data_IF_429091296856
#
_entry.id   IF_429091296856
#
_cell.length_a   1.000
_cell.length_b   1.000
_cell.length_c   1.000
_cell.angle_alpha   90.00
_cell.angle_beta   90.00
_cell.angle_gamma   90.00
#
_symmetry.space_group_name_H-M   'P 1'
#
loop_
_entity.id
_entity.type
_entity.pdbx_description
1 polymer ?
#
# COMPACT_ATOMS: atom_id res chain seq x y z
N UNK A 1 -19.64 -3.36 22.27
CA UNK A 1 -20.22 -3.83 21.20
C UNK A 1 -19.82 -3.59 19.89
N UNK A 2 -20.07 -4.18 18.70
CA UNK A 2 -19.76 -4.53 17.28
C UNK A 2 -19.99 -3.25 16.77
N UNK A 3 -19.19 -2.89 15.57
CA UNK A 3 -19.72 -1.32 15.24
C UNK A 3 -20.68 -1.05 14.54
N UNK A 4 -21.25 -0.01 14.37
CA UNK A 4 -22.65 0.50 13.37
C UNK A 4 -22.04 1.66 12.63
N UNK A 5 -22.68 1.17 11.98
CA UNK A 5 -22.96 2.87 10.71
C UNK A 5 -24.22 2.46 10.00
N UNK A 6 -24.96 3.57 9.94
CA UNK A 6 -26.01 3.60 9.43
C UNK A 6 -26.92 2.75 9.90
N UNK A 7 -26.81 2.02 11.29
CA UNK A 7 -27.63 1.26 12.07
C UNK A 7 -27.23 -0.30 11.28
N UNK A 8 -25.98 -0.22 10.33
CA UNK A 8 -25.38 -1.69 10.01
C UNK A 8 -24.02 -2.04 10.56
N UNK A 9 -23.97 -3.72 10.87
CA UNK A 9 -23.30 -4.08 11.78
C UNK A 9 -22.06 -4.62 10.73
N UNK A 10 -20.75 -3.86 10.87
CA UNK A 10 -19.93 -3.72 9.89
C UNK A 10 -18.87 -4.64 10.01
N UNK A 11 -18.43 -4.92 9.33
CA UNK A 11 -17.06 -6.00 9.52
C UNK A 11 -15.78 -5.52 8.16
N UNK A 12 -15.21 -4.78 8.59
CA UNK A 12 -13.50 -4.79 7.91
C UNK A 12 -12.53 -5.30 7.11
N UNK A 13 -12.34 -6.26 6.25
CA UNK A 13 -11.68 -6.95 5.71
C UNK A 13 -10.10 -6.21 4.98
N UNK A 14 -9.41 -6.14 5.51
CA UNK A 14 -8.35 -6.12 4.92
C UNK A 14 -7.08 -6.77 4.21
N UNK A 15 -7.17 -6.78 2.32
CA UNK A 15 -6.37 -7.39 2.28
C UNK A 15 -4.85 -7.67 1.69
N UNK A 16 -4.24 -8.03 2.64
CA UNK A 16 -2.48 -7.88 2.48
C UNK A 16 -1.28 -8.79 1.90
N UNK A 17 -2.42 -9.34 1.45
CA UNK A 17 -1.91 -10.79 0.56
C UNK A 17 -0.89 -10.72 -0.63
N UNK A 18 -0.82 -9.12 -1.05
CA UNK A 18 -0.19 -9.49 -2.43
C UNK A 18 1.47 -9.86 -1.95
N UNK A 19 1.97 -10.37 -3.50
CA UNK A 19 3.76 -10.58 -2.92
C UNK A 19 4.07 -9.46 -4.07
N UNK A 20 3.64 -8.42 -4.39
CA UNK A 20 4.44 -7.17 -4.52
C UNK A 20 5.44 -6.95 -5.12
N UNK A 21 5.87 -8.45 -6.51
CA UNK A 21 7.04 -8.61 -6.88
C UNK A 21 7.52 -7.25 -7.73
N UNK A 22 6.54 -6.18 -8.25
CA UNK A 22 6.27 -5.05 -8.91
C UNK A 22 7.25 -3.72 -8.65
N UNK A 23 7.50 -4.26 -6.97
CA UNK A 23 7.94 -2.80 -6.13
C UNK A 23 9.43 -4.03 -5.86
N UNK A 24 10.19 -4.94 -5.83
CA UNK A 24 11.58 -5.66 -5.63
C UNK A 24 12.10 -4.38 -6.28
N UNK A 25 13.56 -4.41 -5.68
CA UNK A 25 13.67 -5.21 -4.42
C UNK A 25 13.42 -4.88 -3.20
N UNK A 26 12.56 -3.50 -3.02
CA UNK A 26 11.63 -3.09 -1.58
C UNK A 26 10.85 -4.31 -0.93
N UNK A 27 10.45 -4.79 -1.75
CA UNK A 27 9.27 -6.19 -1.21
C UNK A 27 10.08 -7.30 -0.87
N UNK A 28 11.38 -8.00 -1.01
CA UNK A 28 12.05 -9.19 -1.33
C UNK A 28 12.01 -9.69 0.34
N UNK A 29 11.60 -8.94 1.18
CA UNK A 29 12.41 -8.67 2.93
C UNK A 29 11.33 -8.28 3.47
N UNK A 30 10.40 -7.78 2.87
CA UNK A 30 8.92 -7.26 3.49
C UNK A 30 7.51 -7.30 3.04
N UNK A 31 6.22 -7.68 3.52
CA UNK A 31 5.26 -7.23 2.77
C UNK A 31 5.02 -6.03 2.15
N UNK A 32 4.22 -5.92 1.22
CA UNK A 32 3.86 -4.74 0.10
C UNK A 32 3.51 -3.64 1.20
N UNK A 33 2.58 -3.99 2.00
CA UNK A 33 1.43 -2.96 2.98
C UNK A 33 2.42 -2.23 4.25
N UNK A 34 3.75 -3.05 4.62
CA UNK A 34 4.57 -2.88 5.38
C UNK A 34 5.78 -1.54 4.86
N UNK A 35 5.59 -1.66 3.61
CA UNK A 35 6.70 -0.78 2.70
C UNK A 35 6.80 0.68 3.44
N UNK A 36 7.78 1.08 3.78
CA UNK A 36 8.00 2.68 4.35
C UNK A 36 7.07 3.34 3.31
N UNK A 37 6.42 4.37 3.88
CA UNK A 37 6.30 5.94 2.78
C UNK A 37 6.24 7.11 4.04
N UNK A 38 7.04 8.10 3.30
CA UNK A 38 7.10 9.36 3.75
C UNK A 38 8.04 9.12 4.76
N UNK A 39 9.12 8.43 4.57
CA UNK A 39 9.75 8.32 5.84
C UNK A 39 8.86 7.66 7.08
N UNK A 40 8.00 7.53 7.92
CA UNK A 40 7.34 7.47 8.88
C UNK A 40 6.56 6.48 9.01
N UNK A 41 5.45 6.59 7.63
CA UNK A 41 4.30 5.85 7.31
C UNK A 41 4.73 4.54 6.87
N UNK A 42 3.58 3.45 6.94
CA UNK A 42 3.63 2.02 6.09
C UNK A 42 2.52 2.38 4.84
N UNK A 43 2.33 1.53 4.03
CA UNK A 43 1.10 2.00 3.11
C UNK A 43 -0.15 1.73 3.55
N UNK A 44 0.00 0.46 4.60
CA UNK A 44 -1.19 0.14 5.42
C UNK A 44 -1.83 0.94 6.24
N UNK A 45 -1.16 1.95 6.89
CA UNK A 45 -1.26 3.09 7.73
C UNK A 45 -2.46 3.92 7.04
N UNK A 46 -2.28 3.88 5.60
CA UNK A 46 -3.64 4.73 5.37
C UNK A 46 -4.75 4.43 5.21
N UNK A 47 -5.01 2.92 4.98
CA UNK A 47 -6.49 2.44 4.85
C UNK A 47 -6.90 2.61 6.66
N UNK A 48 -5.86 1.81 7.48
CA UNK A 48 -6.09 1.79 8.93
C UNK A 48 -6.29 3.14 9.69
N UNK A 49 -6.02 4.08 8.90
CA UNK A 49 -6.52 5.34 9.27
C UNK A 49 -7.56 5.60 9.16
N UNK A 50 -8.07 5.15 7.47
CA UNK A 50 -9.21 6.11 6.81
C UNK A 50 -10.79 5.10 7.70
N UNK A 51 -9.86 3.58 8.04
CA UNK A 51 -10.94 2.78 8.62
C UNK A 51 -11.10 3.17 10.65
N UNK A 52 -10.59 3.93 11.04
CA UNK A 52 -10.32 4.35 12.44
C UNK A 52 -10.91 5.88 12.53
N UNK A 53 -10.63 6.51 11.43
CA UNK A 53 -11.62 8.07 11.54
C UNK A 53 -13.07 7.67 10.62
N UNK A 54 -13.43 6.95 10.11
CA UNK A 54 -14.75 6.41 9.85
C UNK A 54 -15.50 5.78 11.34
N UNK A 55 -15.03 5.62 11.81
CA UNK A 55 -15.26 4.86 13.08
C UNK A 55 -15.33 3.08 13.01
N UNK A 56 -15.03 2.70 12.11
CA UNK A 56 -14.56 1.58 12.06
C UNK A 56 -14.11 0.16 13.40
N UNK A 57 -14.28 -0.25 14.03
CA UNK A 57 -13.70 -0.81 14.56
C UNK A 57 -13.41 -2.31 14.76
N UNK A 58 -14.23 -2.70 13.71
CA UNK A 58 -13.72 -4.84 13.56
C UNK A 58 -13.23 -4.79 12.18
N UNK A 59 -11.89 -4.90 12.31
CA UNK A 59 -11.37 -4.95 11.31
C UNK A 59 -10.16 -6.61 11.19
N UNK A 60 -10.64 -7.20 10.22
CA UNK A 60 -9.85 -8.25 10.02
C UNK A 60 -8.68 -7.90 8.63
N UNK A 61 -7.25 -8.24 8.84
CA UNK A 61 -6.20 -8.26 8.62
C UNK A 61 -5.93 -9.69 7.59
N UNK A 62 -6.12 -9.33 6.73
CA UNK A 62 -5.84 -11.09 5.80
C UNK A 62 -3.98 -11.26 5.33
N UNK A 63 -3.41 -11.90 5.81
CA UNK A 63 -1.84 -11.84 5.59
C UNK A 63 -1.82 -13.34 4.69
N UNK A 64 -0.61 -13.37 3.61
CA UNK A 64 -0.25 -13.83 2.86
C UNK A 64 1.47 -14.31 2.73
N UNK A 65 2.15 -13.43 2.47
CA UNK A 65 3.50 -13.29 2.38
C UNK A 65 3.94 -12.10 3.42
N UNK A 66 5.14 -12.63 3.77
CA UNK A 66 5.98 -12.14 4.96
C UNK A 66 5.65 -11.79 5.83
N UNK A 67 4.62 -12.05 6.59
CA UNK A 67 4.00 -11.55 7.63
C UNK A 67 4.33 -10.84 9.01
N UNK A 68 5.79 -11.28 9.08
CA UNK A 68 6.60 -10.66 10.21
C UNK A 68 6.76 -9.51 10.37
N UNK A 69 7.14 -8.76 9.13
CA UNK A 69 7.27 -7.58 8.93
C UNK A 69 6.18 -6.43 9.10
N UNK A 70 4.90 -7.05 8.96
CA UNK A 70 3.50 -6.27 9.15
C UNK A 70 2.98 -6.73 10.25
N UNK A 71 3.61 -7.77 11.08
CA UNK A 71 2.77 -8.12 12.48
C UNK A 71 3.37 -7.37 13.12
N UNK A 72 4.87 -7.09 13.26
CA UNK A 72 5.57 -6.21 14.09
C UNK A 72 4.76 -4.46 13.93
N UNK A 73 4.47 -3.99 12.83
CA UNK A 73 3.89 -2.74 12.42
C UNK A 73 2.72 -2.76 12.92
N UNK A 74 1.82 -3.39 12.69
CA UNK A 74 0.44 -3.63 13.45
C UNK A 74 0.53 -3.60 14.78
N UNK A 75 1.56 -4.31 15.50
CA UNK A 75 1.56 -4.52 17.09
C UNK A 75 0.00 -4.53 17.75
N UNK A 76 -0.35 -5.44 16.98
CA UNK A 76 -2.49 -5.97 17.51
C UNK A 76 -3.11 -5.12 17.47
N UNK A 77 -2.91 -4.05 16.77
CA UNK A 77 -4.12 -2.47 16.17
C UNK A 77 -3.83 -1.71 17.45
N UNK A 78 -2.52 -1.76 18.12
CA UNK A 78 -2.62 -1.18 19.28
C UNK A 78 -2.30 0.77 18.56
N UNK A 79 -1.42 1.20 17.56
CA UNK A 79 -1.18 2.48 17.25
C UNK A 79 -2.85 3.24 16.64
N UNK A 80 -3.58 2.32 16.34
CA UNK A 80 -5.12 2.73 15.74
C UNK A 80 -6.00 2.68 17.00
N UNK A 81 -5.78 2.45 18.20
CA UNK A 81 -6.90 2.26 19.46
C UNK A 81 -7.88 1.15 18.85
N UNK A 82 -7.00 0.06 18.11
CA UNK A 82 -7.90 -1.44 17.87
C UNK A 82 -7.86 -2.62 18.73
N UNK A 83 -6.25 -2.51 19.40
CA UNK A 83 -6.06 -3.34 21.30
C UNK A 83 -7.25 -3.53 21.48
N UNK A 84 -8.63 -3.56 21.53
CA UNK A 84 -9.72 -4.35 21.92
C UNK A 84 -10.00 -5.79 22.65
N UNK A 85 -10.99 -5.49 23.52
CA UNK A 85 -11.34 -6.49 24.35
C UNK A 85 -12.50 -7.27 23.40
N UNK A 86 -13.19 -6.46 23.07
CA UNK A 86 -14.41 -6.92 22.03
C UNK A 86 -14.21 -5.85 20.63
N UNK A 87 -14.21 -6.68 19.87
CA UNK A 87 -13.60 -6.27 18.23
C UNK A 87 -12.53 -6.14 17.65
N UNK A 88 -12.10 -5.34 17.29
CA UNK A 88 -10.61 -4.55 17.42
C UNK A 88 -10.31 -5.36 16.07
N UNK A 89 -8.51 -5.08 16.15
CA UNK A 89 -7.98 -5.79 14.88
C UNK A 89 -7.18 -6.89 14.98
N UNK A 90 -7.80 -7.95 13.98
CA UNK A 90 -7.49 -9.26 14.10
C UNK A 90 -6.66 -9.84 13.13
N UNK A 91 -5.42 -10.02 13.44
CA UNK A 91 -4.95 -10.66 11.98
C UNK A 91 -5.02 -12.07 11.86
N UNK A 92 -5.61 -12.24 10.38
CA UNK A 92 -6.20 -13.71 9.87
C UNK A 92 -4.74 -13.59 9.34
N UNK A 93 -3.88 -15.11 9.55
CA UNK A 93 -2.55 -15.97 8.89
C UNK A 93 -3.49 -16.64 7.94
N UNK A 94 -2.37 -16.64 6.79
CA UNK A 94 -2.49 -17.91 5.43
C UNK A 94 -3.51 -19.60 6.50
N UNK A 95 -4.91 -19.84 5.40
CA UNK A 95 -5.81 -20.71 5.84
C UNK A 95 -4.67 -22.18 5.70
N UNK A 96 -4.86 -23.16 6.06
CA UNK A 96 -4.46 -24.43 6.06
C UNK A 96 -5.55 -25.51 6.85
N UNK A 97 -5.89 -26.10 5.54
CA UNK A 97 -6.89 -27.09 6.23
C UNK A 97 -6.32 -28.54 6.10
N UNK A 98 -6.76 -29.55 6.49
CA UNK A 98 -6.39 -31.14 6.58
C UNK A 98 -6.03 -32.03 5.49
N UNK A 99 -7.09 -31.09 4.40
CA UNK A 99 -7.07 -31.61 2.80
C UNK A 99 -5.89 -30.84 2.17
N UNK A 100 -4.79 -29.40 2.75
CA UNK A 100 -3.71 -29.15 2.11
C UNK A 100 -2.95 -28.80 3.33
N UNK A 101 -2.43 -29.90 3.24
CA UNK A 101 -1.02 -29.74 4.52
C UNK A 101 -0.06 -28.76 3.81
N UNK A 102 -0.03 -28.15 2.72
CA UNK A 102 1.28 -27.49 2.09
C UNK A 102 0.81 -26.11 2.72
N UNK A 103 0.16 -25.94 3.41
CA UNK A 103 -0.96 -24.74 3.25
C UNK A 103 -1.25 -23.86 2.01
N UNK A 104 -1.69 -24.14 0.96
CA UNK A 104 -1.71 -22.91 -0.07
C UNK A 104 -2.49 -21.60 0.03
N UNK A 105 -1.58 -20.68 -0.35
CA UNK A 105 -1.93 -19.09 -0.37
C UNK A 105 -3.18 -19.17 -0.89
N UNK A 106 -3.72 -18.02 -1.05
CA UNK A 106 -5.28 -17.67 -1.62
C UNK A 106 -4.49 -17.64 -3.01
N UNK A 107 -4.99 -17.94 -4.00
CA UNK A 107 -4.55 -17.99 -5.31
C UNK A 107 -5.41 -16.08 -6.43
N UNK A 108 -6.06 -15.69 -5.04
CA UNK A 108 -6.43 -14.91 -5.68
C UNK A 108 -7.45 -13.70 -4.25
N UNK A 109 -8.09 -12.59 -4.30
CA UNK A 109 -8.39 -11.79 -3.25
C UNK A 109 -10.03 -12.47 -3.13
N UNK A 110 -10.58 -13.21 -4.26
CA UNK A 110 -11.49 -13.46 -3.65
C UNK A 110 -11.64 -15.22 -3.38
N UNK A 111 -10.86 -15.79 -3.69
CA UNK A 111 -10.67 -16.99 -2.97
C UNK A 111 -10.06 -16.60 -1.50
N UNK A 112 -9.41 -15.78 -1.23
CA UNK A 112 -9.22 -14.85 0.26
C UNK A 112 -10.31 -15.09 1.09
N UNK A 113 -11.39 -14.43 0.55
CA UNK A 113 -12.90 -14.49 1.31
C UNK A 113 -13.57 -15.41 1.40
N UNK A 114 -13.44 -16.43 0.58
CA UNK A 114 -14.10 -17.62 0.20
C UNK A 114 -13.54 -18.70 1.74
N UNK A 115 -12.14 -18.60 2.20
CA UNK A 115 -11.43 -18.99 2.95
C UNK A 115 -12.16 -18.48 4.29
N UNK A 116 -12.40 -17.45 4.42
CA UNK A 116 -13.25 -17.25 6.11
C UNK A 116 -14.38 -16.86 5.50
N UNK A 117 -14.85 -17.09 5.16
CA UNK A 117 -16.57 -17.64 4.75
C UNK A 117 -17.66 -17.93 6.11
N UNK A 118 -16.79 -19.04 6.78
CA UNK A 118 -17.12 -19.62 7.73
C UNK A 118 -17.28 -18.66 9.26
N UNK A 119 -16.17 -17.92 9.37
CA UNK A 119 -16.00 -17.15 10.37
C UNK A 119 -16.68 -15.37 10.13
N UNK A 120 -16.90 -15.39 8.58
CA UNK A 120 -17.80 -14.24 8.41
C UNK A 120 -19.19 -14.30 8.26
N UNK A 121 -19.83 -15.38 8.74
CA UNK A 121 -21.10 -16.25 8.58
C UNK A 121 -21.01 -15.94 10.43
N UNK A 122 -20.24 -16.66 11.20
CA UNK A 122 -20.30 -16.28 12.61
C UNK A 122 -20.18 -15.29 13.31
N UNK A 123 -19.56 -14.31 13.15
CA UNK A 123 -19.40 -13.03 13.02
C UNK A 123 -20.72 -12.35 12.68
N UNK A 124 -21.56 -12.65 11.84
CA UNK A 124 -22.79 -12.15 11.62
C UNK A 124 -22.83 -10.90 10.87
N UNK A 125 -22.14 -10.19 10.50
CA UNK A 125 -22.06 -8.26 9.81
C UNK A 125 -23.10 -8.69 8.71
N UNK A 126 -23.52 -7.55 8.96
CA UNK A 126 -24.68 -6.77 7.98
C UNK A 126 -24.34 -6.16 6.51
N UNK A 127 -22.89 -5.73 6.93
CA UNK A 127 -22.17 -5.29 5.72
C UNK A 127 -20.54 -5.63 5.94
N UNK A 128 -20.13 -5.81 4.84
CA UNK A 128 -18.43 -6.16 4.87
C UNK A 128 -17.67 -5.43 3.88
N UNK A 129 -17.10 -4.55 4.57
CA UNK A 129 -16.19 -3.99 4.02
C UNK A 129 -14.18 -4.43 3.57
N UNK A 130 -14.65 -4.32 2.40
CA UNK A 130 -13.49 -4.91 1.78
C UNK A 130 -12.42 -4.18 1.16
N UNK A 131 -10.78 -3.89 1.54
CA UNK A 131 -10.22 -3.16 1.25
C UNK A 131 -8.67 -3.55 0.70
N UNK A 132 -8.36 -2.87 -0.07
CA UNK A 132 -6.70 -3.25 -0.91
C UNK A 132 -5.94 -2.37 0.85
N UNK A 133 -4.61 -2.88 0.95
CA UNK A 133 -3.75 -2.61 2.06
C UNK A 133 -2.37 -1.99 1.70
N UNK A 134 -2.64 -1.48 0.16
CA UNK A 134 -1.68 -0.82 -0.19
C UNK A 134 -2.00 0.33 -1.68
N UNK A 135 -2.73 1.50 -1.02
CA UNK A 135 -2.73 2.28 -1.88
C UNK A 135 -3.17 3.45 -0.77
N UNK A 136 -2.58 5.02 -1.46
CA UNK A 136 -2.66 5.90 -0.43
C UNK A 136 -3.78 6.90 -0.82
N UNK A 137 -4.58 7.02 -0.14
CA UNK A 137 -5.94 7.42 -0.31
C UNK A 137 -6.30 8.12 0.94
N UNK A 138 -7.23 9.11 0.86
CA UNK A 138 -7.58 9.58 2.45
C UNK A 138 -9.25 9.63 1.75
N UNK A 139 -10.72 8.48 2.70
CA UNK A 139 -11.92 8.54 2.41
C UNK A 139 -12.57 8.04 3.89
N UNK A 140 -13.77 8.78 3.86
CA UNK A 140 -14.54 8.31 5.26
C UNK A 140 -15.42 7.14 4.65
N UNK A 141 -15.22 5.65 4.93
CA UNK A 141 -16.04 5.04 4.95
C UNK A 141 -17.16 5.04 5.14
N UNK A 142 -17.60 5.56 6.78
CA UNK A 142 -18.56 5.89 7.19
C UNK A 142 -20.10 6.54 6.14
N UNK A 143 -19.50 7.65 5.03
CA UNK A 143 -19.99 7.76 3.71
C UNK A 143 -20.87 6.85 2.93
N UNK A 144 -19.63 6.23 2.38
CA UNK A 144 -19.87 4.88 1.55
C UNK A 144 -20.33 3.78 1.92
N UNK A 145 -20.47 3.63 3.22
CA UNK A 145 -21.46 2.48 4.20
C UNK A 145 -22.85 2.77 4.34
N UNK A 146 -23.23 4.37 4.48
CA UNK A 146 -24.39 4.93 4.59
C UNK A 146 -24.86 4.79 3.14
N UNK A 147 -24.30 5.53 2.39
CA UNK A 147 -24.36 5.38 0.56
C UNK A 147 -24.99 4.26 -0.08
N UNK A 148 -24.22 3.13 0.37
CA UNK A 148 -24.74 1.55 0.12
C UNK A 148 -25.64 1.22 1.11
N UNK A 149 -25.81 1.14 2.02
CA UNK A 149 -27.07 0.95 2.86
C UNK A 149 -28.42 1.90 2.47
N UNK A 150 -28.44 3.09 1.87
CA UNK A 150 -29.75 4.00 1.35
C UNK A 150 -30.34 3.58 0.29
N UNK A 151 -29.34 3.25 -1.01
CA UNK A 151 -29.65 2.62 -1.91
C UNK A 151 -29.92 1.04 -2.00
N UNK A 152 -30.00 0.27 -1.08
CA UNK A 152 -30.17 -1.15 -0.67
C UNK A 152 -29.28 -2.33 -1.38
N UNK A 153 -27.93 -1.89 -2.00
CA UNK A 153 -26.66 -2.25 -2.81
C UNK A 153 -26.21 -4.03 -2.70
N UNK A 154 -26.13 -4.35 -3.55
CA UNK A 154 -25.49 -5.61 -3.65
C UNK A 154 -23.95 -5.40 -2.83
N UNK A 155 -23.04 -4.53 -4.02
CA UNK A 155 -22.41 -4.21 -3.87
C UNK A 155 -21.85 -2.37 -3.98
N UNK A 156 -20.84 -1.66 -3.12
CA UNK A 156 -20.92 -0.53 -3.75
C UNK A 156 -19.72 -0.20 -3.99
N UNK A 157 -18.80 0.04 -5.38
CA UNK A 157 -17.85 -0.03 -5.51
C UNK A 157 -16.81 1.53 -5.47
N UNK A 158 -16.31 1.73 -4.71
CA UNK A 158 -15.36 3.01 -4.29
C UNK A 158 -14.66 3.25 -5.89
N UNK A 159 -14.68 4.19 -6.45
CA UNK A 159 -14.40 4.31 -8.06
C UNK A 159 -13.70 5.84 -7.83
N UNK A 160 -12.60 6.01 -9.03
CA UNK A 160 -11.99 7.21 -9.49
C UNK A 160 -11.36 6.66 -10.24
N UNK A 161 -10.77 8.26 -11.25
CA UNK A 161 -10.38 8.39 -12.52
C UNK A 161 -8.73 8.45 -12.27
N UNK A 162 -8.44 7.56 -13.42
CA UNK A 162 -6.94 7.89 -14.12
C UNK A 162 -6.89 8.61 -14.89
N UNK A 163 -5.52 9.25 -14.82
CA UNK A 163 -4.55 10.41 -16.08
C UNK A 163 -4.75 10.07 -17.52
N UNK A 164 -4.19 9.10 -17.92
CA UNK A 164 -4.64 8.15 -19.29
C UNK A 164 -5.03 7.00 -18.90
N UNK A 165 -6.05 6.72 -20.42
CA UNK A 165 -6.73 5.80 -20.37
C UNK A 165 -6.07 4.47 -20.37
N UNK A 166 -4.39 4.29 -20.97
CA UNK A 166 -4.00 3.07 -20.87
C UNK A 166 -3.34 3.28 -19.47
N UNK A 167 -3.27 3.65 -18.39
CA UNK A 167 -3.58 3.37 -17.26
C UNK A 167 -4.61 2.34 -16.13
N UNK A 168 -5.61 2.38 -17.38
CA UNK A 168 -7.42 1.81 -16.93
C UNK A 168 -6.94 0.02 -17.13
N UNK A 169 -5.97 -0.13 -17.92
CA UNK A 169 -6.24 -1.79 -17.89
C UNK A 169 -5.45 -2.28 -16.83
N UNK A 170 -5.04 -1.63 -16.26
CA UNK A 170 -4.48 -2.32 -14.50
C UNK A 170 -5.33 -2.95 -13.91
N UNK A 171 -6.69 -2.33 -13.34
CA UNK A 171 -7.80 -1.93 -12.85
C UNK A 171 -9.12 -2.60 -13.19
N UNK A 172 -10.02 -2.77 -12.14
CA UNK A 172 -11.54 -2.96 -12.75
C UNK A 172 -12.26 -1.90 -12.91
N UNK A 173 -12.69 -1.51 -14.45
CA UNK A 173 -13.16 -0.33 -15.16
C UNK A 173 -14.76 -0.66 -14.89
N UNK A 174 -15.39 0.69 -14.86
CA UNK A 174 -16.60 0.83 -14.45
C UNK A 174 -17.34 1.49 -14.76
N UNK A 175 -17.79 1.40 -15.75
CA UNK A 175 -19.31 2.60 -15.99
C UNK A 175 -20.09 2.52 -15.52
N UNK A 176 -21.23 4.09 -15.13
CA UNK A 176 -21.93 4.32 -14.22
C UNK A 176 -23.18 4.99 -15.22
N UNK A 177 -24.87 4.80 -14.56
CA UNK A 177 -25.82 5.18 -15.19
C UNK A 177 -25.56 6.77 -14.62
N UNK A 178 -26.63 7.36 -14.75
CA UNK A 178 -26.72 8.74 -14.54
C UNK A 178 -27.24 8.98 -12.85
N UNK A 179 -28.21 7.41 -12.31
CA UNK A 179 -28.32 7.64 -11.10
C UNK A 179 -27.16 6.76 -9.99
N UNK A 180 -26.16 6.09 -11.14
CA UNK A 180 -24.55 6.03 -9.67
C UNK A 180 -24.95 4.26 -9.81
N UNK A 181 -25.75 3.74 -10.58
CA UNK A 181 -25.94 1.88 -10.56
C UNK A 181 -25.05 2.02 -12.09
N UNK A 182 -23.90 0.65 -11.52
CA UNK A 182 -22.80 0.20 -12.28
C UNK A 182 -23.70 -0.27 -13.65
N UNK A 183 -23.42 -0.13 -15.16
CA UNK A 183 -23.85 -0.12 -16.20
C UNK A 183 -22.91 -1.80 -16.59
N UNK A 184 -21.86 -1.21 -16.51
CA UNK A 184 -20.94 -2.13 -16.86
C UNK A 184 -19.38 -2.27 -16.05
N UNK A 185 -18.94 -3.64 -15.83
CA UNK A 185 -17.87 -3.48 -15.30
C UNK A 185 -16.77 -4.59 -16.10
N UNK A 186 -15.58 -4.42 -15.91
CA UNK A 186 -14.65 -4.92 -16.70
C UNK A 186 -13.16 -4.96 -16.04
N UNK A 187 -12.63 -6.58 -15.64
CA UNK A 187 -11.97 -6.71 -15.03
C UNK A 187 -10.12 -6.47 -15.42
N UNK A 188 -9.42 -5.87 -15.23
CA UNK A 188 -8.27 -5.23 -16.28
C UNK A 188 -8.31 -5.94 -17.45
N UNK A 189 -9.20 -4.90 -18.69
CA UNK A 189 -9.87 -5.63 -19.92
C UNK A 189 -8.37 -4.89 -20.50
N UNK A 190 -7.88 -5.80 -22.38
CA UNK A 190 -7.08 -5.24 -22.95
C UNK A 190 -7.52 -3.74 -23.30
N UNK A 191 -8.76 -3.30 -23.81
CA UNK A 191 -9.60 -2.37 -24.23
C UNK A 191 -10.35 -1.51 -22.43
N UNK A 192 -9.79 -0.59 -22.20
CA UNK A 192 -10.69 0.13 -20.98
C UNK A 192 -12.32 0.19 -21.33
N UNK A 193 -13.08 0.26 -20.51
CA UNK A 193 -14.06 0.95 -21.05
C UNK A 193 -13.94 2.52 -20.64
N UNK A 194 -13.40 3.10 -19.91
CA UNK A 194 -12.91 4.42 -19.66
C UNK A 194 -11.90 4.83 -18.61
N UNK A 195 -11.95 5.79 -18.43
CA UNK A 195 -10.74 6.27 -17.51
C UNK A 195 -11.45 6.44 -15.46
N UNK A 196 -12.84 5.44 -15.69
CA UNK A 196 -13.57 5.45 -14.10
C UNK A 196 -12.68 3.99 -14.16
N UNK A 197 -12.15 3.75 -12.88
CA UNK A 197 -11.49 2.62 -12.11
C UNK A 197 -12.21 2.40 -10.99
N UNK A 198 -11.97 1.02 -10.16
CA UNK A 198 -12.04 0.98 -8.68
C UNK A 198 -10.94 1.27 -8.27
N UNK A 199 -11.11 1.92 -6.85
CA UNK A 199 -10.41 2.35 -5.85
C UNK A 199 -9.83 1.20 -5.14
N UNK A 200 -10.38 -0.47 -5.42
CA UNK A 200 -9.84 -1.05 -4.40
C UNK A 200 -11.09 -1.38 -3.05
N UNK A 201 -11.85 -1.05 -2.86
CA UNK A 201 -12.63 -0.71 -1.67
C UNK A 201 -14.16 -0.80 -1.96
N UNK A 202 -14.38 -1.51 -1.60
CA UNK A 202 -15.79 -2.49 -2.11
C UNK A 202 -16.45 -2.53 -0.63
N UNK A 203 -18.00 -2.63 -0.87
CA UNK A 203 -18.84 -2.37 0.73
C UNK A 203 -19.92 -2.91 -0.24
N UNK A 204 -20.21 -4.62 0.42
CA UNK A 204 -21.11 -5.71 -0.16
C UNK A 204 -21.70 -6.06 1.08
N UNK A 205 -23.17 -5.96 0.61
CA UNK A 205 -23.89 -6.96 1.58
C UNK A 205 -23.58 -8.14 1.51
N UNK A 206 -23.65 -8.47 3.31
CA UNK A 206 -22.51 -9.88 3.91
C UNK A 206 -23.03 -11.12 3.21
N UNK A 207 -24.61 -10.74 3.30
CA UNK A 207 -25.97 -12.03 3.11
C UNK A 207 -25.39 -12.52 1.33
N UNK A 208 -25.54 -11.33 0.55
CA UNK A 208 -25.36 -11.43 -0.88
C UNK A 208 -23.96 -11.96 -1.50
N UNK A 209 -22.74 -11.03 -0.39
CA UNK A 209 -20.87 -11.48 -0.90
C UNK A 209 -20.81 -13.27 -0.38
N UNK A 210 -21.63 -13.44 0.66
CA UNK A 210 -21.49 -14.52 1.16
C UNK A 210 -22.42 -16.08 -0.12
N UNK A 211 -23.58 -15.76 -0.30
CA UNK A 211 -24.06 -16.91 -1.10
C UNK A 211 -23.76 -16.75 -2.38
N UNK A 212 -23.16 -15.40 -3.11
CA UNK A 212 -22.52 -15.53 -4.21
C UNK A 212 -21.34 -16.53 -4.47
N UNK A 213 -20.18 -16.12 -3.36
CA UNK A 213 -18.92 -17.11 -3.02
C UNK A 213 -19.13 -18.43 -2.67
N UNK A 214 -20.16 -18.59 -1.93
CA UNK A 214 -20.52 -20.31 -1.77
C UNK A 214 -21.02 -20.64 -3.33
N UNK A 215 -21.78 -20.00 -4.55
CA UNK A 215 -22.64 -20.47 -5.26
C UNK A 215 -21.07 -20.68 -6.58
N UNK A 216 -20.63 -19.59 -6.83
CA UNK A 216 -19.13 -19.54 -7.39
C UNK A 216 -17.47 -20.91 -6.98
N UNK A 217 -17.75 -21.25 -5.44
CA UNK A 217 -16.78 -22.14 -4.82
C UNK A 217 -18.02 -23.92 -4.73
N UNK A 218 -18.86 -23.56 -5.83
CA UNK A 218 -19.99 -25.18 -5.67
C UNK A 218 -18.46 -26.25 -7.07
N UNK A 219 -18.69 -27.13 -6.43
CA UNK A 219 -18.12 -28.27 -6.46
C UNK A 219 -16.47 -28.25 -6.71
N UNK A 220 -15.97 -27.74 -5.58
CA UNK A 220 -14.72 -27.06 -5.10
C UNK A 220 -13.93 -26.46 -6.15
N UNK A 221 -14.53 -25.56 -6.94
CA UNK A 221 -13.63 -24.52 -7.38
C UNK A 221 -12.87 -23.54 -6.62
N UNK A 222 -11.40 -23.72 -7.06
CA UNK A 222 -11.01 -22.33 -6.33
C UNK A 222 -11.45 -21.11 -7.58
N UNK A 223 -11.41 -19.87 -6.61
CA UNK A 223 -11.93 -18.74 -7.06
C UNK A 223 -10.16 -17.98 -7.22
N UNK A 224 -10.66 -17.20 -8.52
CA UNK A 224 -9.57 -16.14 -8.21
C UNK A 224 -9.97 -15.13 -8.00
N UNK A 225 -9.26 -13.84 -8.49
CA UNK A 225 -9.74 -12.20 -8.27
C UNK A 225 -11.07 -12.08 -8.26
N UNK A 226 -11.93 -10.93 -7.08
CA UNK A 226 -12.55 -10.78 -7.38
C UNK A 226 -13.51 -10.39 -8.37
N UNK A 227 -12.83 -9.39 -9.09
CA UNK A 227 -12.92 -8.54 -10.63
C UNK A 227 -13.32 -9.91 -11.36
N UNK A 228 -13.01 -11.23 -11.59
CA UNK A 228 -12.88 -12.38 -12.49
C UNK A 228 -14.41 -12.99 -12.26
N UNK A 229 -14.66 -12.99 -11.57
CA UNK A 229 -16.42 -13.35 -11.82
C UNK A 229 -17.19 -12.88 -10.03
N UNK A 230 -16.46 -12.45 -8.96
CA UNK A 230 -17.57 -12.23 -7.84
C UNK A 230 -18.32 -10.57 -8.54
N UNK A 231 -17.39 -9.92 -8.59
CA UNK A 231 -17.87 -8.59 -9.11
C UNK A 231 -18.52 -8.81 -10.03
N UNK A 232 -18.46 -8.96 -11.57
CA UNK A 232 -19.59 -9.58 -12.24
C UNK A 232 -20.88 -10.02 -12.17
N UNK A 233 -20.63 -11.05 -11.38
CA UNK A 233 -22.09 -11.82 -10.76
C UNK A 233 -22.72 -10.86 -10.15
N UNK A 234 -22.19 -10.14 -8.84
CA UNK A 234 -23.02 -8.77 -8.52
C UNK A 234 -23.38 -7.74 -9.04
N UNK A 235 -22.49 -7.15 -10.39
CA UNK A 235 -23.43 -6.34 -11.24
C UNK A 235 -23.86 -7.30 -12.36
N UNK A 236 -24.78 -7.82 -12.66
CA UNK A 236 -24.95 -9.06 -13.37
C UNK A 236 -26.21 -9.05 -12.45
N UNK A 237 -26.62 -8.79 -11.25
CA UNK A 237 -27.65 -8.71 -10.08
C UNK A 237 -28.58 -7.60 -10.25
N UNK A 238 -27.85 -6.28 -10.70
CA UNK A 238 -28.47 -4.91 -11.15
C UNK A 238 -28.37 -3.74 -9.94
N UNK A 239 -28.18 -4.25 -8.99
CA UNK A 239 -28.27 -3.67 -7.94
C UNK A 239 -26.68 -3.12 -7.49
N UNK A 240 -25.74 -2.99 -7.97
CA UNK A 240 -24.29 -2.54 -7.95
C UNK A 240 -24.20 -1.38 -8.15
N UNK A 241 -23.80 -0.36 -7.00
CA UNK A 241 -23.24 0.98 -6.92
C UNK A 241 -21.83 1.30 -7.01
N UNK A 242 -21.99 2.78 -7.94
CA UNK A 242 -20.65 3.10 -7.85
C UNK A 242 -20.56 4.87 -6.36
N UNK A 243 -19.49 4.62 -6.33
CA UNK A 243 -19.05 5.91 -5.18
C UNK A 243 -17.65 6.35 -5.46
N UNK A 244 -17.58 7.37 -5.60
CA UNK A 244 -16.87 8.86 -6.44
C UNK A 244 -16.07 8.84 -5.63
N UNK A 245 -14.44 8.47 -5.36
CA UNK A 245 -13.53 9.14 -4.56
C UNK A 245 -13.26 10.76 -5.22
N UNK A 246 -13.29 10.97 -3.51
CA UNK A 246 -13.09 13.00 -4.19
C UNK A 246 -11.52 12.94 -3.88
N UNK A 247 -10.61 13.76 -4.38
CA UNK A 247 -9.02 14.12 -4.07
C UNK A 247 -8.05 13.23 -4.67
N UNK A 248 -7.05 12.67 -3.60
CA UNK A 248 -5.87 12.27 -3.90
C UNK A 248 -6.21 10.77 -4.08
N UNK A 249 -5.48 10.00 -4.85
CA UNK A 249 -5.46 8.21 -5.06
C UNK A 249 -4.11 7.61 -5.37
N UNK A 250 -3.60 7.01 -4.85
CA UNK A 250 -2.56 6.25 -5.98
C UNK A 250 -2.69 4.71 -5.28
N UNK A 251 -2.73 4.01 -6.48
CA UNK A 251 -1.64 2.69 -6.36
C UNK A 251 -0.41 2.75 -6.44
N UNK A 252 0.10 2.09 -5.39
CA UNK A 252 1.72 2.36 -5.44
C UNK A 252 2.30 0.66 -5.39
N UNK A 253 1.73 0.61 -7.18
CA UNK A 253 2.12 -1.00 -7.40
C UNK A 253 3.31 -0.88 -7.84
N UNK A 254 4.45 -0.18 -8.20
CA UNK A 254 5.68 0.09 -9.15
C UNK A 254 6.61 1.33 -8.16
N UNK A 255 8.02 0.72 -8.48
CA UNK A 255 8.51 1.49 -8.10
C UNK A 255 8.33 2.84 -8.67
N UNK A 256 8.45 3.30 -9.98
CA UNK A 256 7.99 4.70 -10.52
C UNK A 256 6.77 4.99 -9.71
N UNK A 257 5.28 4.74 -9.46
CA UNK A 257 4.28 4.88 -8.58
C UNK A 257 4.85 5.37 -7.23
N UNK A 258 5.71 4.22 -7.06
CA UNK A 258 5.90 4.75 -5.04
C UNK A 258 6.68 5.76 -5.14
N UNK A 259 7.80 6.22 -5.84
CA UNK A 259 8.77 7.34 -6.03
C UNK A 259 7.61 8.70 -6.71
N UNK A 260 7.07 8.92 -7.73
CA UNK A 260 5.69 9.31 -8.08
C UNK A 260 4.67 9.69 -6.54
N UNK A 261 4.32 8.74 -5.61
CA UNK A 261 3.32 9.22 -4.52
C UNK A 261 4.45 10.33 -4.02
N UNK A 262 5.52 9.82 -3.36
CA UNK A 262 6.24 10.70 -2.79
C UNK A 262 6.53 12.24 -3.36
N UNK A 263 7.13 12.67 -4.50
CA UNK A 263 6.70 13.69 -4.85
C UNK A 263 5.43 14.23 -4.90
N UNK A 264 4.70 13.87 -5.31
CA UNK A 264 2.84 14.36 -5.49
C UNK A 264 2.63 14.97 -3.77
N UNK A 265 3.27 14.51 -2.77
CA UNK A 265 3.31 15.04 -1.33
C UNK A 265 4.56 15.78 -1.09
N UNK A 266 5.30 16.27 -1.52
CA UNK A 266 6.89 16.92 -1.63
C UNK A 266 6.13 18.23 -2.17
N UNK A 267 5.72 18.34 -3.78
CA UNK A 267 4.55 19.33 -4.18
C UNK A 267 3.51 19.57 -3.63
N UNK A 268 2.86 18.87 -2.81
CA UNK A 268 1.52 19.51 -2.07
C UNK A 268 0.40 19.16 -2.86
N UNK A 269 1.02 18.11 -3.81
CA UNK A 269 -0.27 17.82 -4.55
C UNK A 269 -1.24 16.49 -3.57
N UNK A 270 -0.31 15.91 -2.49
CA UNK A 270 -1.44 14.72 -1.94
C UNK A 270 -2.09 15.52 -0.85
N UNK A 271 -2.43 14.92 0.30
CA UNK A 271 -3.12 15.47 1.27
C UNK A 271 -2.55 15.94 2.41
N UNK A 272 -3.00 16.90 3.46
CA UNK A 272 -2.71 16.80 4.82
C UNK A 272 -2.20 15.88 5.82
N UNK A 273 -1.47 14.92 6.14
CA UNK A 273 -0.73 14.11 6.87
C UNK A 273 -1.54 13.78 8.59
N UNK A 274 -1.58 15.42 9.21
CA UNK A 274 -1.59 15.71 10.70
C UNK A 274 -2.57 16.38 10.60
N UNK A 275 -4.12 16.45 9.89
CA UNK A 275 -5.45 17.64 9.97
C UNK A 275 -6.11 16.67 11.12
N UNK A 276 -6.17 17.76 12.08
CA UNK A 276 -6.74 17.26 13.50
C UNK A 276 -7.69 16.25 13.25
N UNK A 277 -8.99 16.47 12.22
CA UNK A 277 -9.67 15.75 12.17
C UNK A 277 -10.12 14.50 11.28
N UNK A 278 -8.97 14.01 10.58
CA UNK A 278 -8.65 12.91 9.95
C UNK A 278 -7.06 12.49 9.85
N UNK A 279 -6.18 12.31 10.85
CA UNK A 279 -4.95 12.40 10.82
C UNK A 279 -4.65 10.83 10.40
N UNK A 280 -3.27 10.56 9.87
CA UNK A 280 -3.25 9.83 9.48
C UNK A 280 -2.07 9.41 10.85
N UNK A 281 -2.53 7.91 10.72
CA UNK A 281 -1.86 7.09 12.58
C UNK A 281 -1.11 6.13 11.74
N UNK A 282 0.13 5.78 12.40
CA UNK A 282 1.31 4.87 12.36
C UNK A 282 1.67 4.68 13.62
N UNK A 283 2.15 3.28 13.86
CA UNK A 283 3.00 3.09 15.22
C UNK A 283 4.08 3.99 15.36
N UNK A 284 4.20 4.54 16.64
CA UNK A 284 5.03 5.63 16.53
C UNK A 284 6.56 4.87 17.31
N UNK A 285 7.26 5.57 16.34
CA UNK A 285 9.04 5.09 16.70
C UNK A 285 9.13 6.42 17.41
N UNK A 286 9.77 6.06 19.00
CA UNK A 286 10.39 6.77 19.61
C UNK A 286 11.48 7.76 19.17
N UNK A 287 11.78 8.50 18.00
CA UNK A 287 13.11 9.02 17.68
C UNK A 287 13.20 10.38 18.38
N UNK A 288 14.91 10.61 18.20
CA UNK A 288 15.21 11.88 18.74
C UNK A 288 14.93 13.14 17.73
N UNK A 289 14.80 14.40 17.82
CA UNK A 289 14.66 15.43 16.97
C UNK A 289 15.99 14.83 15.81
N UNK A 290 15.27 15.45 14.37
CA UNK A 290 16.28 15.44 13.03
C UNK A 290 17.53 16.56 13.96
N UNK A 291 18.72 16.05 13.13
CA UNK A 291 19.59 17.04 13.96
C UNK A 291 20.40 17.27 12.03
N UNK A 292 20.32 18.98 11.71
CA UNK A 292 20.75 19.87 10.91
C UNK A 292 22.10 20.18 11.33
N UNK A 293 23.28 19.81 10.85
CA UNK A 293 24.82 19.85 11.25
C UNK A 293 24.86 21.21 10.67
N UNK A 294 26.35 22.04 10.56
CA UNK A 294 26.73 23.58 10.11
C UNK A 294 26.81 22.69 8.77
N UNK A 295 26.60 23.69 7.54
CA UNK A 295 26.77 23.77 6.36
C UNK A 295 25.88 22.48 5.82
N UNK A 296 24.69 22.18 6.20
CA UNK A 296 23.58 21.42 5.57
C UNK A 296 22.59 22.26 5.07
N UNK A 297 22.79 21.86 3.75
CA UNK A 297 21.94 22.89 2.78
C UNK A 297 20.27 21.95 2.49
N UNK A 298 19.30 22.13 2.60
CA UNK A 298 17.47 21.53 2.79
C UNK A 298 16.70 21.86 1.84
N UNK A 299 15.98 21.68 0.65
CA UNK A 299 15.46 22.25 -0.40
C UNK A 299 14.03 21.24 0.07
N UNK A 300 13.18 21.53 -0.60
CA UNK A 300 11.53 21.00 -0.51
C UNK A 300 11.66 19.38 -0.43
N UNK A 301 12.16 19.29 1.29
CA UNK A 301 12.33 17.88 1.67
C UNK A 301 11.64 17.78 2.93
N UNK A 302 11.16 16.53 2.80
CA UNK A 302 11.10 15.99 4.48
C UNK A 302 11.53 15.75 5.01
N UNK A 303 12.41 15.63 6.05
CA UNK A 303 13.37 14.99 7.36
C UNK A 303 12.46 14.80 8.43
N UNK A 304 12.47 13.40 8.89
CA UNK A 304 12.50 12.81 9.72
C UNK A 304 12.92 12.64 11.14
N UNK A 305 12.52 12.39 12.25
CA UNK A 305 12.93 12.59 13.46
C UNK A 305 13.99 11.23 13.34
N UNK A 306 15.16 11.28 14.12
CA UNK A 306 16.71 10.65 13.81
C UNK A 306 17.40 10.88 13.39
N UNK A 307 16.88 11.64 11.81
CA UNK A 307 17.87 11.62 10.67
C UNK A 307 19.08 13.09 11.29
N UNK A 308 20.11 12.55 10.66
CA UNK A 308 21.09 13.61 10.70
C UNK A 308 21.85 14.26 9.46
N UNK A 309 21.54 15.20 8.95
CA UNK A 309 22.02 16.04 7.86
C UNK A 309 23.12 17.26 7.91
N UNK A 310 24.39 16.62 7.08
CA UNK A 310 25.90 17.52 7.08
C UNK A 310 25.53 18.15 5.57
N UNK A 311 25.40 16.94 4.86
CA UNK A 311 25.06 17.25 3.47
C UNK A 311 24.36 18.28 2.35
N UNK A 312 23.67 18.15 1.92
CA UNK A 312 22.44 18.72 0.82
C UNK A 312 21.67 18.23 0.35
N UNK A 313 20.47 18.19 0.49
CA UNK A 313 19.11 17.09 0.52
C UNK A 313 17.97 18.02 -0.41
N UNK A 314 17.94 17.65 -1.26
CA UNK A 314 16.70 18.46 -2.20
C UNK A 314 15.70 17.77 -3.14
N UNK A 315 14.49 18.13 -2.82
CA UNK A 315 13.07 17.63 -3.20
C UNK A 315 13.58 15.96 -2.67
N UNK A 316 13.87 15.88 -1.51
CA UNK A 316 13.80 14.33 -1.10
C UNK A 316 13.30 14.15 0.03
N UNK A 317 13.10 12.50 0.31
CA UNK A 317 12.36 12.06 1.90
C UNK A 317 14.02 11.69 2.61
N UNK A 318 14.06 11.77 3.91
CA UNK A 318 14.97 11.15 4.76
C UNK A 318 14.29 10.88 5.57
N UNK A 319 13.94 9.21 5.94
CA UNK A 319 13.58 8.75 6.70
C UNK A 319 14.20 8.86 8.48
N UNK A 320 13.55 8.31 9.35
CA UNK A 320 14.11 8.06 10.75
C UNK A 320 15.52 7.42 10.95
N UNK A 321 16.49 7.75 11.18
CA UNK A 321 17.80 7.58 11.44
C UNK A 321 18.87 7.15 10.44
N UNK A 322 18.01 7.82 9.25
CA UNK A 322 18.96 8.51 7.72
C UNK A 322 20.18 9.43 7.95
N UNK A 323 21.29 9.47 7.30
CA UNK A 323 22.41 9.81 7.74
C UNK A 323 23.21 10.01 6.27
N UNK A 324 22.85 11.48 6.15
CA UNK A 324 23.72 12.39 4.48
C UNK A 324 24.99 13.01 5.21
N UNK A 325 26.28 12.22 5.39
CA UNK A 325 27.37 13.09 5.58
C UNK A 325 28.02 14.18 4.51
N UNK A 326 28.94 15.03 5.62
CA UNK A 326 29.19 16.37 4.95
C UNK A 326 29.58 16.15 3.00
N UNK A 327 29.53 16.96 2.12
CA UNK A 327 29.50 16.83 0.80
C UNK A 327 29.22 15.65 0.16
N UNK A 328 27.90 14.92 1.16
CA UNK A 328 27.10 13.97 -0.01
C UNK A 328 25.82 15.24 -0.48
N UNK A 329 25.45 14.57 -1.43
CA UNK A 329 24.63 15.54 -2.44
C UNK A 329 23.23 14.06 -2.23
N UNK A 330 21.84 14.66 -2.10
CA UNK A 330 20.93 13.94 -2.29
C UNK A 330 19.55 14.63 -3.09
N UNK A 331 19.04 13.55 -4.17
CA UNK A 331 18.54 14.74 -5.37
C UNK A 331 17.27 13.85 -5.19
N UNK A 332 16.01 14.40 -5.73
CA UNK A 332 14.61 13.45 -5.87
C UNK A 332 14.86 11.97 -5.59
N UNK A 333 15.26 11.77 -4.42
CA UNK A 333 15.58 10.56 -3.71
C UNK A 333 14.73 10.48 -2.31
N UNK A 334 14.66 8.99 -2.18
CA UNK A 334 13.83 8.57 -0.92
C UNK A 334 14.98 7.90 -0.04
N UNK A 335 15.55 8.08 1.12
CA UNK A 335 16.22 7.51 1.70
C UNK A 335 15.55 7.18 2.71
N UNK A 336 15.38 5.32 3.10
CA UNK A 336 14.31 4.74 3.66
C UNK A 336 15.09 4.59 5.53
N UNK A 337 14.25 4.25 6.61
CA UNK A 337 15.12 4.48 8.13
C UNK A 337 16.40 3.71 7.98
N UNK A 338 17.44 4.29 8.68
CA UNK A 338 18.84 4.04 8.95
C UNK A 338 19.78 4.06 7.67
N UNK A 339 18.99 4.58 6.16
CA UNK A 339 19.99 4.32 4.91
C UNK A 339 21.00 5.34 5.75
N UNK A 340 21.92 5.38 4.74
CA UNK A 340 23.49 6.47 5.22
C UNK A 340 24.34 6.91 3.44
N UNK A 341 24.34 7.60 3.50
CA UNK A 341 25.04 8.55 2.60
C UNK A 341 26.28 9.06 2.68
N UNK A 342 27.40 8.29 2.35
CA UNK A 342 28.46 9.08 2.94
C UNK A 342 29.40 10.52 2.32
N UNK A 343 30.47 10.81 3.02
CA UNK A 343 30.65 11.74 2.39
C UNK A 343 31.38 12.04 1.25
N UNK A 344 30.97 13.16 0.59
CA UNK A 344 31.22 13.21 -1.40
C UNK A 344 30.26 12.19 -2.45
N UNK A 345 29.41 11.59 -1.78
CA UNK A 345 28.46 10.41 -2.52
C UNK A 345 27.61 10.93 -3.15
N UNK A 346 26.89 11.05 -3.85
CA UNK A 346 26.15 11.16 -5.05
C UNK A 346 24.89 10.65 -5.13
N UNK A 347 23.36 10.58 -4.99
CA UNK A 347 22.23 10.22 -4.77
C UNK A 347 21.15 11.09 -5.47
N UNK A 348 21.21 10.57 -6.53
CA UNK A 348 19.87 11.30 -7.41
C UNK A 348 19.03 10.60 -8.35
N UNK A 349 17.45 10.56 -8.16
CA UNK A 349 16.52 10.38 -8.90
C UNK A 349 16.54 8.29 -8.33
N UNK A 350 16.74 8.22 -7.04
CA UNK A 350 16.72 6.60 -6.26
C UNK A 350 16.20 6.34 -4.94
N UNK A 351 16.25 5.58 -4.74
CA UNK A 351 15.36 4.65 -3.45
C UNK A 351 16.62 3.82 -2.85
N UNK A 352 17.30 4.92 -1.73
CA UNK A 352 18.12 3.79 -1.03
C UNK A 352 17.45 3.07 -0.07
N UNK A 353 17.35 2.12 0.22
CA UNK A 353 16.17 1.49 1.14
C UNK A 353 16.92 1.01 2.57
N UNK A 354 16.44 0.58 3.14
CA UNK A 354 16.67 0.53 5.06
C UNK A 354 17.61 -0.04 5.33
N UNK A 355 18.42 0.43 6.29
CA UNK A 355 20.19 0.11 6.62
C UNK A 355 21.31 0.44 5.27
N UNK A 356 20.54 0.96 4.18
CA UNK A 356 21.63 0.58 2.96
C UNK A 356 22.81 2.00 3.44
N UNK A 357 23.69 1.54 2.39
CA UNK A 357 25.09 2.11 2.65
C UNK A 357 25.86 2.77 0.94
N UNK A 358 25.63 3.82 1.01
CA UNK A 358 26.14 4.51 0.19
C UNK A 358 27.40 4.61 0.74
N UNK A 359 28.72 4.39 -0.17
CA UNK A 359 29.84 4.88 0.42
C UNK A 359 30.58 6.30 0.02
N UNK A 360 31.80 6.60 0.61
CA UNK A 360 32.27 8.12 0.67
C UNK A 360 32.43 7.92 -1.55
N UNK A 361 32.22 8.90 -1.99
CA UNK A 361 32.27 9.39 -3.30
C UNK A 361 31.69 8.27 -4.30
N UNK A 362 30.60 7.14 -4.03
CA UNK A 362 29.98 6.66 -4.73
C UNK A 362 28.71 6.92 -5.20
N UNK A 363 28.24 6.56 -6.32
CA UNK A 363 26.94 7.38 -7.18
C UNK A 363 26.11 6.71 -7.60
N UNK A 364 24.62 6.77 -6.96
CA UNK A 364 23.50 6.12 -7.31
C UNK A 364 22.73 6.97 -8.03
N UNK A 365 21.79 6.12 -9.19
CA UNK A 365 21.46 7.22 -9.71
C UNK A 365 21.48 7.80 -11.27
N UNK A 366 21.19 9.02 -11.67
CA UNK A 366 21.31 10.34 -12.87
C UNK A 366 20.19 10.69 -13.00
N UNK A 367 19.78 11.41 -14.08
CA UNK A 367 19.00 11.62 -15.28
C UNK A 367 18.12 10.65 -15.96
N UNK A 368 16.91 9.76 -15.71
CA UNK A 368 16.62 8.72 -16.56
C UNK A 368 15.87 7.81 -15.60
N UNK A 369 15.93 6.54 -15.61
CA UNK A 369 14.98 5.81 -14.71
C UNK A 369 15.54 5.62 -13.00
N UNK A 370 14.54 5.05 -12.75
CA UNK A 370 14.84 5.11 -11.13
C UNK A 370 15.85 3.81 -10.29
N UNK A 371 16.94 4.58 -9.95
CA UNK A 371 17.91 3.45 -9.18
C UNK A 371 17.43 3.04 -8.21
N UNK A 372 17.69 1.85 -7.47
CA UNK A 372 17.62 1.54 -6.09
C UNK A 372 18.56 0.35 -5.45
N UNK A 373 18.82 0.80 -4.51
CA UNK A 373 19.44 0.14 -3.68
C UNK A 373 18.47 -0.52 -2.36
N UNK A 374 18.68 -1.65 -2.38
CA UNK A 374 17.95 -2.95 -1.34
C UNK A 374 18.60 -2.81 -0.13
N UNK A 375 17.76 -3.36 0.56
CA UNK A 375 17.89 -3.24 2.10
C UNK A 375 19.33 -3.87 2.79
N UNK A 376 19.73 -3.17 3.14
CA UNK A 376 21.55 -3.56 3.75
C UNK A 376 22.12 -3.70 2.58
N UNK A 377 22.40 -3.00 1.34
CA UNK A 377 22.99 -3.53 0.77
C UNK A 377 24.29 -2.48 0.55
N UNK A 378 25.25 -2.46 0.11
CA UNK A 378 26.32 -1.58 0.12
C UNK A 378 26.67 -1.13 -1.41
N UNK A 379 26.69 0.09 -1.38
CA UNK A 379 27.79 0.55 -3.25
C UNK A 379 28.75 1.05 -2.32
N UNK A 380 30.00 0.49 -2.36
CA UNK A 380 31.34 0.82 -1.87
C UNK A 380 31.88 2.00 -2.38
N UNK A 381 32.87 2.40 -1.94
CA UNK A 381 33.19 3.58 -2.36
C UNK A 381 34.04 3.92 -3.70
N UNK A 382 33.34 5.07 -4.54
CA UNK A 382 33.88 4.86 -6.15
C UNK A 382 33.04 4.56 -6.52
N UNK A 383 32.29 3.13 -6.53
CA UNK A 383 30.94 2.07 -7.17
C UNK A 383 30.58 3.57 -7.57
N UNK A 384 29.78 3.22 -9.04
CA UNK A 384 28.42 3.50 -9.59
C UNK A 384 27.31 2.40 -9.67
N UNK A 385 25.85 2.76 -9.40
CA UNK A 385 24.68 2.25 -9.95
C UNK A 385 24.27 3.25 -10.54
N UNK A 386 24.09 2.64 -11.84
CA UNK A 386 23.69 3.88 -13.01
C UNK A 386 21.89 3.54 -12.86
N UNK A 387 21.81 4.92 -13.69
CA UNK A 387 19.62 4.72 -13.56
C UNK A 387 19.09 3.73 -14.42
N UNK A 388 18.12 3.39 -13.79
CA UNK A 388 17.17 2.14 -13.90
C UNK A 388 18.27 0.97 -13.32
N UNK A 389 18.82 0.80 -12.66
CA UNK A 389 19.52 -0.70 -12.33
C UNK A 389 19.22 -0.89 -10.67
N UNK A 390 19.02 -1.88 -10.53
CA UNK A 390 18.77 -2.42 -8.74
C UNK A 390 19.55 -2.44 -8.37
N UNK A 391 20.04 -2.71 -7.30
CA UNK A 391 20.87 -3.39 -5.99
C UNK A 391 20.18 -4.19 -5.44
N UNK A 392 20.01 -5.54 -5.22
CA UNK A 392 19.46 -6.29 -4.52
C UNK A 392 19.72 -6.29 -3.30
N UNK A 393 18.77 -6.86 -2.17
CA UNK A 393 19.26 -6.73 -0.77
C UNK A 393 20.66 -7.44 -0.03
N UNK A 394 21.05 -6.65 0.93
CA UNK A 394 22.70 -7.51 1.26
C UNK A 394 23.54 -7.40 0.48
N UNK A 395 23.45 -7.10 -1.03
CA UNK A 395 24.73 -7.14 -1.66
C UNK A 395 25.20 -5.85 -1.81
N UNK A 396 27.04 -6.15 -2.29
CA UNK A 396 27.90 -5.45 -2.46
C UNK A 396 28.32 -4.87 -3.67
N UNK A 397 28.06 -3.89 -3.70
CA UNK A 397 28.64 -3.45 -5.76
C UNK A 397 30.03 -2.33 -5.26
N UNK A 398 31.10 -3.00 -6.08
CA UNK A 398 32.48 -2.98 -5.89
C UNK A 398 32.39 -2.35 -7.20
N UNK A 399 33.52 -0.80 -7.42
CA UNK A 399 34.13 -0.03 -8.55
C UNK A 399 34.83 -1.36 -8.91
N UNK A 400 34.62 -1.38 -10.54
CA UNK A 400 35.09 -2.01 -11.78
C UNK A 400 34.40 -3.48 -11.79
N UNK A 401 33.04 -3.50 -10.72
CA UNK A 401 32.26 -4.96 -10.99
C UNK A 401 30.73 -5.05 -10.45
N UNK A 402 30.59 -3.88 -11.06
CA UNK A 402 29.19 -3.03 -11.16
C UNK A 402 28.15 -4.41 -12.07
N UNK A 403 28.96 -4.38 -13.53
CA UNK A 403 27.91 -5.75 -13.90
C UNK A 403 27.30 -6.91 -13.07
N UNK A 404 28.37 -7.44 -12.22
CA UNK A 404 28.27 -8.67 -11.58
C UNK A 404 26.91 -8.87 -10.69
N UNK A 405 26.25 -7.20 -10.21
CA UNK A 405 25.51 -7.41 -8.91
C UNK A 405 24.16 -6.55 -9.16
N UNK A 406 24.89 -6.06 -10.10
CA UNK A 406 23.36 -5.11 -10.71
C UNK A 406 22.38 -5.64 -11.52
N UNK A 407 21.08 -5.64 -11.32
CA UNK A 407 19.50 -6.39 -12.25
C UNK A 407 18.97 -4.90 -12.70
N UNK A 408 18.24 -5.28 -14.07
CA UNK A 408 17.83 -4.60 -14.41
C UNK A 408 16.45 -5.12 -13.88
N UNK A 409 14.79 -4.48 -13.94
CA UNK A 409 13.65 -5.13 -13.63
C UNK A 409 12.91 -5.70 -14.83
N UNK A 410 12.85 -6.83 -14.75
CA UNK A 410 12.03 -7.20 -15.64
C UNK A 410 10.61 -6.60 -15.98
#
# INVERSE_FOLDING_TARGET
MPTRIAGQKVLAIVLAGGRGSRLSPLTDERAKPAVPFLGTYRLIDFTLSNLVNSGVQDVWVVEQYLPHSLNDHLSGGRPWDLDRTRGGLVVMPPFSTPQNEDGEFAQGNAHALSQHMGLIREFAPDVVLVLSADHVYRLDYGKVIQAHAEAGASVTMVTTQVKKLEEATRFGNVETGPDGRVTAFAYKPEKPLGRTVTAEVFVYNARLLLDTLADLGRGGRTLGDYGEELLPALVNGGEARAFPLQGYWMDVGTLEAYHTAHGDFLDGRGFALDTPDWPVITASLTQPPARLEKGAELEDSFVCGGASIAGQVVRSVVAPGAVVERGAVVRDSILQPGAVVQAGAQVTRAIVDQAATVHARAQVGGAGELAVVGAFAQVMAGATVGSGLHVPPHRRVKAGQEDRVLQRPE
#
